data_IF_982638545043
#
_entry.id   IF_982638545043
#
_cell.length_a   1.000
_cell.length_b   1.000
_cell.length_c   1.000
_cell.angle_alpha   90.00
_cell.angle_beta   90.00
_cell.angle_gamma   90.00
#
_symmetry.space_group_name_H-M   'P 1'
#
loop_
_entity.id
_entity.type
_entity.pdbx_description
1 polymer ?
#
# COMPACT_ATOMS: atom_id res chain seq x y z
N UNK A 1 -19.77 -13.62 -2.44
CA UNK A 1 -19.93 -14.23 -0.54
C UNK A 1 -20.31 -13.38 0.29
N UNK A 2 -21.11 -13.69 1.29
CA UNK A 2 -21.71 -13.18 2.30
C UNK A 2 -20.36 -13.17 3.88
N UNK A 3 -20.88 -12.21 4.21
CA UNK A 3 -19.81 -11.95 5.26
C UNK A 3 -19.72 -12.68 6.33
N UNK A 4 -20.58 -13.52 6.59
CA UNK A 4 -21.03 -14.41 7.57
C UNK A 4 -19.88 -15.65 7.02
N UNK A 5 -20.10 -15.98 5.64
CA UNK A 5 -19.40 -17.17 5.36
C UNK A 5 -17.76 -16.67 5.33
N UNK A 6 -17.04 -15.52 5.35
CA UNK A 6 -16.21 -15.35 5.39
C UNK A 6 -15.50 -15.42 6.86
N UNK A 7 -16.34 -14.65 7.68
CA UNK A 7 -16.08 -14.55 9.10
C UNK A 7 -15.89 -16.90 9.74
N UNK A 8 -16.85 -17.16 9.24
CA UNK A 8 -16.76 -18.56 9.71
C UNK A 8 -15.82 -19.26 9.42
N UNK A 9 -15.25 -18.89 8.28
CA UNK A 9 -14.21 -19.82 7.61
C UNK A 9 -12.88 -19.14 8.20
N UNK A 10 -13.05 -17.40 8.84
CA UNK A 10 -11.68 -17.33 9.40
C UNK A 10 -11.40 -17.43 10.89
N UNK A 11 -13.03 -18.16 11.67
CA UNK A 11 -12.77 -18.89 12.65
C UNK A 11 -12.36 -20.07 12.86
N UNK A 12 -12.67 -21.05 11.55
CA UNK A 12 -11.85 -21.95 11.79
C UNK A 12 -10.38 -22.37 11.28
N UNK A 13 -9.89 -21.56 10.71
CA UNK A 13 -8.10 -21.10 10.63
C UNK A 13 -7.81 -20.80 11.89
N UNK A 14 -8.26 -19.80 13.02
CA UNK A 14 -8.07 -19.96 14.06
C UNK A 14 -7.60 -21.00 15.01
N UNK A 15 -8.33 -22.30 14.47
CA UNK A 15 -8.15 -23.38 15.62
C UNK A 15 -7.09 -24.44 14.67
N UNK A 16 -6.13 -23.94 13.50
CA UNK A 16 -5.49 -24.55 12.69
C UNK A 16 -3.97 -24.68 13.48
N UNK A 17 -3.37 -25.63 13.48
CA UNK A 17 -2.32 -26.02 14.21
C UNK A 17 -0.97 -25.03 13.27
N UNK A 18 -1.03 -24.82 12.48
CA UNK A 18 0.22 -23.98 11.34
C UNK A 18 -0.36 -22.52 12.37
N UNK A 19 0.73 -21.68 12.36
CA UNK A 19 0.61 -20.39 12.86
C UNK A 19 0.53 -19.49 12.15
N UNK A 20 0.79 -19.78 10.60
CA UNK A 20 0.34 -18.60 9.74
C UNK A 20 -0.61 -18.77 8.80
N UNK A 21 -1.58 -19.78 9.18
CA UNK A 21 -2.75 -20.06 8.29
C UNK A 21 -4.06 -19.56 10.09
N UNK A 22 -3.67 -19.27 11.13
CA UNK A 22 -3.99 -18.56 11.97
C UNK A 22 -4.18 -16.97 12.29
N UNK A 23 -2.45 -16.47 11.86
CA UNK A 23 -2.79 -15.35 11.49
C UNK A 23 -3.26 -14.48 10.53
N UNK A 24 -3.29 -15.82 9.08
CA UNK A 24 -4.12 -15.30 8.00
C UNK A 24 -5.70 -15.12 8.49
N UNK A 25 -6.43 -16.20 9.36
CA UNK A 25 -7.66 -16.15 9.30
C UNK A 25 -8.28 -15.18 10.36
N UNK A 26 -7.34 -14.71 11.39
CA UNK A 26 -7.77 -13.28 12.39
C UNK A 26 -7.40 -12.16 11.27
N UNK A 27 -6.19 -11.82 10.24
CA UNK A 27 -6.34 -10.35 9.89
C UNK A 27 -7.66 -10.86 8.21
N UNK A 28 -8.03 -12.06 8.36
CA UNK A 28 -9.19 -11.97 7.51
C UNK A 28 -10.48 -11.73 7.84
N UNK A 29 -10.71 -11.82 9.47
CA UNK A 29 -11.68 -11.39 10.40
C UNK A 29 -11.84 -9.78 10.78
N UNK A 30 -10.79 -9.30 10.90
CA UNK A 30 -10.28 -7.91 11.16
C UNK A 30 -11.06 -6.87 9.63
N UNK A 31 -10.55 -7.26 8.62
CA UNK A 31 -10.70 -6.81 7.39
C UNK A 31 -12.17 -6.82 7.00
N UNK A 32 -13.15 -7.94 6.97
CA UNK A 32 -14.39 -8.18 6.95
C UNK A 32 -15.20 -7.25 8.30
N UNK A 33 -14.51 -7.43 9.45
CA UNK A 33 -14.70 -6.42 10.61
C UNK A 33 -14.90 -4.67 10.26
N UNK A 34 -13.97 -4.61 9.51
CA UNK A 34 -13.39 -2.88 9.63
C UNK A 34 -14.07 -2.49 7.99
N UNK A 35 -14.51 -3.28 7.04
CA UNK A 35 -15.02 -2.84 5.69
C UNK A 35 -16.86 -3.89 5.87
N UNK A 36 -17.24 -4.68 6.50
CA UNK A 36 -18.62 -5.21 6.08
C UNK A 36 -19.28 -4.63 7.56
N UNK A 37 -20.64 -5.71 7.91
CA UNK A 37 -21.66 -5.57 8.34
C UNK A 37 -20.93 -5.81 9.67
N UNK A 38 -20.56 -5.04 10.72
CA UNK A 38 -19.62 -4.83 11.75
C UNK A 38 -20.59 -5.82 13.25
N UNK A 39 -22.08 -5.84 13.13
CA UNK A 39 -22.75 -6.53 13.66
C UNK A 39 -22.53 -8.18 13.64
N UNK A 40 -22.82 -8.46 12.56
CA UNK A 40 -22.73 -9.84 11.66
C UNK A 40 -21.62 -10.86 12.49
N UNK A 41 -20.37 -10.08 12.33
CA UNK A 41 -19.11 -10.23 12.59
C UNK A 41 -18.76 -10.58 14.17
N UNK A 42 -19.40 -9.53 15.14
CA UNK A 42 -19.28 -9.57 16.30
C UNK A 42 -20.52 -10.54 17.10
N UNK A 43 -21.61 -10.79 16.40
CA UNK A 43 -22.37 -12.09 16.94
C UNK A 43 -21.37 -12.97 16.44
N UNK A 44 -21.06 -13.40 15.57
CA UNK A 44 -20.89 -14.84 15.24
C UNK A 44 -19.50 -14.98 16.40
N UNK A 45 -18.36 -14.00 16.17
CA UNK A 45 -17.22 -14.37 17.30
C UNK A 45 -17.61 -14.13 18.39
N UNK A 46 -18.53 -14.04 19.03
CA UNK A 46 -19.25 -14.00 20.16
C UNK A 46 -19.91 -15.43 20.76
N UNK A 47 -20.60 -15.83 19.72
CA UNK A 47 -21.24 -16.99 20.08
C UNK A 47 -20.12 -18.48 19.84
N UNK A 48 -19.08 -17.98 19.11
CA UNK A 48 -18.04 -18.88 19.15
C UNK A 48 -16.67 -19.17 19.96
N UNK A 49 -16.95 -17.55 21.04
CA UNK A 49 -16.03 -17.86 22.26
C UNK A 49 -16.75 -18.54 23.45
N UNK A 50 -18.06 -18.18 22.93
CA UNK A 50 -18.78 -19.03 24.50
C UNK A 50 -18.57 -20.47 23.86
N UNK A 51 -18.37 -21.36 22.93
CA UNK A 51 -18.45 -22.38 22.58
C UNK A 51 -17.00 -22.96 22.57
N UNK A 52 -15.92 -22.44 21.81
CA UNK A 52 -14.20 -22.25 22.46
C UNK A 52 -13.60 -22.03 23.63
N UNK A 53 -14.10 -20.96 24.43
CA UNK A 53 -13.54 -20.19 25.14
C UNK A 53 -11.78 -20.14 24.94
N UNK A 54 -11.38 -19.96 23.62
CA UNK A 54 -9.70 -20.27 22.97
C UNK A 54 -9.46 -18.73 23.38
N UNK A 55 -8.07 -19.30 24.43
CA UNK A 55 -7.29 -17.35 24.43
C UNK A 55 -7.52 -16.57 22.62
N UNK A 56 -6.77 -17.64 21.93
CA UNK A 56 -7.01 -16.61 20.89
C UNK A 56 -7.89 -15.70 19.96
N UNK A 57 -9.55 -15.97 20.39
CA UNK A 57 -10.83 -15.90 20.01
C UNK A 57 -11.03 -14.68 20.75
N UNK A 58 -10.71 -14.90 22.38
CA UNK A 58 -10.88 -13.37 23.27
C UNK A 58 -9.43 -12.39 22.78
N UNK A 59 -8.43 -13.08 22.43
CA UNK A 59 -7.43 -11.76 21.94
C UNK A 59 -7.53 -11.04 21.11
N UNK A 60 -9.27 -11.43 20.02
CA UNK A 60 -9.61 -11.33 18.84
C UNK A 60 -10.70 -10.10 19.61
N UNK A 61 -11.54 -10.89 20.06
CA UNK A 61 -12.44 -9.34 20.40
C UNK A 61 -11.48 -8.40 21.30
N UNK A 62 -11.07 -8.41 22.05
CA UNK A 62 -10.09 -7.26 22.98
C UNK A 62 -9.99 -6.41 21.96
N UNK A 63 -9.15 -7.23 20.52
CA UNK A 63 -8.87 -6.53 19.53
C UNK A 63 -9.64 -5.50 18.99
N UNK A 64 -11.03 -6.11 18.75
CA UNK A 64 -12.10 -5.82 18.11
C UNK A 64 -12.77 -4.54 19.07
N UNK A 65 -13.14 -4.20 19.98
CA UNK A 65 -13.32 -3.69 21.10
C UNK A 65 -12.23 -2.53 20.92
N UNK A 66 -11.03 -2.54 20.98
CA UNK A 66 -10.47 -1.12 20.62
C UNK A 66 -10.43 -0.33 19.50
N UNK A 67 -10.55 -1.33 18.74
CA UNK A 67 -11.09 -0.51 16.96
C UNK A 67 -11.95 0.25 17.43
N UNK A 68 -13.39 -0.48 17.90
CA UNK A 68 -14.99 0.66 18.30
C UNK A 68 -14.33 1.63 19.17
N UNK A 69 -13.46 1.68 20.46
CA UNK A 69 -13.18 2.89 21.14
C UNK A 69 -12.21 3.89 20.22
N UNK A 70 -11.55 3.48 19.35
CA UNK A 70 -10.68 4.29 18.52
C UNK A 70 -11.52 4.95 17.11
N UNK A 71 -12.28 4.23 16.86
CA UNK A 71 -13.31 4.66 15.63
C UNK A 71 -14.54 6.00 16.66
N UNK A 72 -14.83 5.42 17.88
CA UNK A 72 -15.73 6.29 18.79
C UNK A 72 -14.74 7.55 18.95
N UNK A 73 -13.62 7.55 19.10
CA UNK A 73 -12.68 8.81 19.94
C UNK A 73 -12.16 9.65 18.03
N UNK A 74 -12.07 9.22 16.81
CA UNK A 74 -11.83 9.58 15.72
C UNK A 74 -13.43 10.16 15.35
N UNK A 75 -14.29 10.09 16.17
CA UNK A 75 -16.07 10.95 15.75
C UNK A 75 -15.58 11.75 16.82
N UNK A 76 -15.03 11.79 18.28
CA UNK A 76 -14.80 13.01 18.95
C UNK A 76 -13.86 14.16 18.95
N UNK A 77 -13.29 13.93 17.89
CA UNK A 77 -11.73 14.83 17.57
C UNK A 77 -12.66 15.90 16.61
N UNK A 78 -13.28 15.67 15.71
CA UNK A 78 -14.01 16.71 14.84
C UNK A 78 -14.76 17.45 15.33
N UNK A 79 -14.68 18.28 17.19
CA UNK A 79 -15.90 18.42 17.68
C UNK A 79 -15.22 19.76 18.85
N UNK A 80 -13.92 20.42 18.91
CA UNK A 80 -13.07 20.62 19.50
C UNK A 80 -12.07 21.99 18.84
N UNK A 81 -13.36 22.89 17.86
CA UNK A 81 -13.04 24.57 18.13
C UNK A 81 -13.90 25.32 17.26
N UNK A 82 -14.35 26.33 18.89
CA UNK A 82 -15.20 27.45 19.22
C UNK A 82 -16.47 27.06 20.20
N UNK A 83 -15.72 27.75 21.07
CA UNK A 83 -16.46 28.59 21.85
C UNK A 83 -16.43 30.19 21.19
N UNK A 84 -17.76 30.96 21.50
CA UNK A 84 -19.03 30.28 21.52
C UNK A 84 -19.97 31.84 20.68
N UNK A 85 -21.04 31.53 20.12
CA UNK A 85 -22.28 32.89 20.68
C UNK A 85 -23.42 31.83 19.71
N UNK A 86 -24.83 32.07 20.73
CA UNK A 86 -25.92 32.35 20.21
C UNK A 86 -26.38 31.80 18.99
N UNK A 87 -27.37 30.95 19.16
CA UNK A 87 -28.56 30.21 18.15
C UNK A 87 -29.47 32.14 17.95
N UNK A 88 -30.45 31.73 16.79
CA UNK A 88 -31.49 30.99 17.17
C UNK A 88 -32.51 30.11 15.46
N UNK A 89 -33.37 29.65 15.86
CA UNK A 89 -34.34 29.65 14.66
C UNK A 89 -34.42 28.09 13.66
N UNK A 90 -35.08 27.14 13.96
CA UNK A 90 -35.36 26.25 13.62
C UNK A 90 -36.17 26.32 11.96
N UNK A 91 -35.55 26.10 11.11
CA UNK A 91 -36.15 26.14 9.64
C UNK A 91 -35.87 24.09 9.10
N UNK A 92 -37.26 23.61 8.84
CA UNK A 92 -36.86 22.28 8.45
C UNK A 92 -36.73 22.41 7.18
N UNK A 93 -35.40 21.89 6.24
CA UNK A 93 -35.11 21.57 5.18
C UNK A 93 -35.42 19.66 4.77
N UNK A 94 -36.34 19.23 4.17
CA UNK A 94 -36.50 18.18 3.11
C UNK A 94 -35.22 18.01 3.01
N UNK A 95 -34.65 16.63 3.38
CA UNK A 95 -33.53 16.43 2.58
C UNK A 95 -34.79 15.57 1.39
N UNK A 96 -34.12 16.07 0.40
CA UNK A 96 -34.09 15.94 -1.13
C UNK A 96 -32.74 14.54 -1.34
N UNK A 97 -33.49 13.37 -1.49
CA UNK A 97 -32.84 12.23 -1.71
C UNK A 97 -31.96 12.48 -3.17
N UNK A 98 -31.91 13.67 -3.45
CA UNK A 98 -30.66 13.96 -4.34
C UNK A 98 -29.10 12.91 -4.25
N UNK A 99 -28.72 12.01 -4.63
CA UNK A 99 -27.81 11.28 -4.92
C UNK A 99 -27.16 12.18 -5.74
N UNK A 100 -25.77 12.69 -4.88
CA UNK A 100 -25.19 13.54 -6.55
C UNK A 100 -24.94 12.94 -7.75
N UNK A 101 -25.41 13.44 -8.62
CA UNK A 101 -25.16 12.90 -10.32
C UNK A 101 -23.76 13.24 -10.11
N UNK A 102 -22.61 12.42 -10.38
CA UNK A 102 -21.14 12.79 -9.83
C UNK A 102 -21.08 12.28 -11.52
N UNK A 103 -21.44 13.38 -12.19
CA UNK A 103 -20.42 14.07 -13.58
C UNK A 103 -19.12 14.29 -13.27
N UNK A 104 -18.54 13.85 -12.28
CA UNK A 104 -17.25 14.24 -12.04
C UNK A 104 -16.22 13.04 -12.25
N UNK A 105 -15.34 12.64 -13.88
CA UNK A 105 -15.02 11.54 -13.75
C UNK A 105 -14.14 11.13 -12.79
N UNK A 106 -14.36 9.55 -11.88
CA UNK A 106 -13.58 9.04 -10.98
C UNK A 106 -12.32 8.76 -11.49
N UNK A 107 -11.09 9.28 -11.88
CA UNK A 107 -10.23 9.46 -12.11
C UNK A 107 -9.22 8.74 -11.05
N UNK A 108 -8.94 6.62 -10.98
CA UNK A 108 -8.31 6.84 -10.03
C UNK A 108 -6.74 6.60 -10.50
N UNK A 109 -6.05 7.30 -9.50
CA UNK A 109 -4.63 7.70 -10.21
C UNK A 109 -3.88 6.46 -9.13
N UNK A 110 -3.28 5.77 -9.84
CA UNK A 110 -2.11 4.77 -9.36
C UNK A 110 -1.31 5.40 -8.16
N UNK A 111 -1.73 4.76 -6.80
CA UNK A 111 -0.98 5.24 -5.86
C UNK A 111 0.22 5.41 -5.91
N UNK A 112 0.78 4.82 -6.30
CA UNK A 112 2.63 4.46 -6.26
C UNK A 112 2.98 5.97 -7.12
N UNK A 113 2.46 5.92 -8.63
CA UNK A 113 3.41 7.12 -9.33
C UNK A 113 2.27 8.10 -9.48
N UNK A 114 1.10 8.22 -9.49
CA UNK A 114 0.14 9.69 -9.38
C UNK A 114 -0.27 9.43 -10.84
N UNK A 115 -0.32 8.95 -11.87
CA UNK A 115 -0.88 8.57 -13.30
C UNK A 115 -2.55 8.41 -13.12
N UNK A 116 -2.96 9.01 -13.58
CA UNK A 116 -4.83 8.39 -13.62
C UNK A 116 -4.81 7.75 -14.49
N UNK A 117 -5.47 6.21 -14.20
CA UNK A 117 -6.12 5.00 -14.47
C UNK A 117 -7.49 5.06 -15.15
N UNK A 118 -8.18 4.11 -15.06
CA UNK A 118 -9.19 4.08 -15.60
C UNK A 118 -9.67 2.62 -14.11
N UNK A 119 -10.07 3.44 -13.25
CA UNK A 119 -10.87 2.57 -12.03
C UNK A 119 -11.49 0.78 -12.49
N UNK A 120 -12.19 1.32 -13.30
CA UNK A 120 -13.15 0.05 -14.01
C UNK A 120 -12.35 -0.65 -14.74
N UNK A 121 -11.21 -0.57 -15.36
CA UNK A 121 -10.42 -1.82 -15.59
C UNK A 121 -9.26 -1.56 -14.66
N UNK A 122 -9.40 -3.17 -14.25
CA UNK A 122 -8.29 -3.62 -13.56
C UNK A 122 -7.15 -4.07 -14.13
N UNK A 123 -7.46 -4.62 -15.24
CA UNK A 123 -6.17 -4.83 -16.55
C UNK A 123 -5.54 -3.67 -16.70
N UNK A 124 -5.93 -2.79 -16.94
CA UNK A 124 -5.34 -1.30 -16.95
C UNK A 124 -3.95 -0.94 -15.91
N UNK A 125 -4.91 -1.42 -14.77
CA UNK A 125 -4.12 -0.95 -13.27
C UNK A 125 -2.80 -2.17 -13.44
N UNK A 126 -2.89 -3.60 -13.18
CA UNK A 126 -1.78 -4.07 -13.34
C UNK A 126 -0.97 -3.90 -14.45
N UNK A 127 -1.43 -4.06 -15.82
CA UNK A 127 -1.11 -3.53 -17.08
C UNK A 127 0.36 -2.07 -16.87
N UNK A 128 0.14 -1.76 -16.08
CA UNK A 128 0.44 -0.06 -15.46
C UNK A 128 1.88 -0.66 -14.53
N UNK A 129 1.08 -1.51 -13.73
CA UNK A 129 2.22 -1.94 -12.48
C UNK A 129 3.68 -2.50 -13.49
N UNK A 130 2.86 -3.74 -14.44
CA UNK A 130 3.84 -4.66 -14.55
C UNK A 130 4.58 -3.63 -16.05
N UNK A 131 4.30 -2.57 -16.52
CA UNK A 131 4.91 -2.40 -17.61
C UNK A 131 5.12 -0.56 -18.00
N UNK A 132 4.61 0.07 -16.77
CA UNK A 132 4.24 1.46 -17.51
C UNK A 132 4.59 2.14 -16.27
N UNK A 133 4.19 1.98 -14.81
CA UNK A 133 4.74 2.03 -13.56
C UNK A 133 6.08 2.80 -13.33
N UNK A 134 6.83 3.96 -13.19
CA UNK A 134 8.12 4.15 -12.58
C UNK A 134 8.46 4.03 -12.05
N UNK A 135 7.81 3.46 -10.38
CA UNK A 135 7.80 2.95 -9.43
C UNK A 135 8.13 1.08 -9.06
N UNK A 136 8.13 0.75 -10.38
CA UNK A 136 8.16 -0.57 -10.10
C UNK A 136 9.18 -1.05 -11.26
N UNK A 137 10.43 -1.98 -11.44
CA UNK A 137 10.90 -2.48 -12.12
C UNK A 137 11.03 -3.95 -12.22
N UNK A 138 11.55 -4.65 -13.40
CA UNK A 138 11.97 -6.59 -13.50
C UNK A 138 13.09 -6.44 -12.75
N UNK A 139 13.19 -7.50 -11.48
CA UNK A 139 14.10 -8.07 -11.15
C UNK A 139 14.72 -8.81 -12.50
N UNK A 140 16.03 -8.46 -12.28
CA UNK A 140 17.07 -9.30 -13.49
C UNK A 140 17.56 -10.40 -13.07
N UNK A 141 16.70 -10.99 -11.81
CA UNK A 141 17.36 -12.52 -11.59
C UNK A 141 16.39 -13.34 -11.96
N UNK A 142 15.18 -12.93 -11.35
CA UNK A 142 13.87 -13.66 -11.42
C UNK A 142 12.89 -13.34 -12.83
N UNK A 143 12.99 -12.30 -13.02
CA UNK A 143 12.04 -11.22 -13.78
C UNK A 143 10.96 -11.07 -13.28
N UNK A 144 10.50 -11.09 -12.36
CA UNK A 144 9.11 -10.79 -11.10
C UNK A 144 9.50 -8.79 -11.16
N UNK A 145 8.16 -8.76 -11.40
CA UNK A 145 8.02 -7.31 -11.17
C UNK A 145 7.85 -7.02 -9.74
N UNK A 146 8.81 -6.10 -9.43
CA UNK A 146 8.30 -5.76 -7.89
C UNK A 146 9.32 -3.94 -8.24
N UNK A 147 8.27 -3.39 -6.59
CA UNK A 147 8.56 -1.95 -6.38
C UNK A 147 10.20 -2.27 -5.85
N UNK A 148 10.84 -0.72 -6.76
CA UNK A 148 12.23 -0.17 -6.67
C UNK A 148 12.54 -0.37 -5.44
N UNK A 149 11.67 0.04 -4.58
CA UNK A 149 12.05 0.71 -3.18
C UNK A 149 12.69 -0.74 -2.24
N UNK A 150 11.59 -1.86 -2.53
CA UNK A 150 11.70 -2.81 -2.35
C UNK A 150 12.55 -3.88 -2.66
N UNK A 151 13.31 -3.70 -4.14
CA UNK A 151 14.24 -4.71 -4.64
C UNK A 151 15.18 -5.32 -4.08
N UNK A 152 15.58 -4.88 -2.96
CA UNK A 152 16.99 -5.29 -2.42
C UNK A 152 16.58 -5.89 -1.42
N UNK A 153 15.40 -5.74 -0.86
CA UNK A 153 14.33 -6.81 0.28
C UNK A 153 13.92 -8.17 -0.57
N UNK A 154 13.80 -8.23 -1.61
CA UNK A 154 12.84 -9.09 -2.83
C UNK A 154 14.19 -9.71 -3.32
N UNK A 155 15.15 -9.57 -3.55
CA UNK A 155 16.78 -9.76 -3.53
C UNK A 155 17.02 -10.85 -2.78
N UNK A 156 17.15 -10.27 -1.36
CA UNK A 156 17.35 -11.10 0.09
C UNK A 156 16.28 -11.97 0.16
N UNK A 157 15.07 -12.31 0.20
CA UNK A 157 14.01 -12.90 0.82
C UNK A 157 13.42 -14.16 -0.41
N UNK A 158 12.87 -13.22 -1.55
CA UNK A 158 11.99 -13.46 -2.42
C UNK A 158 12.41 -14.28 -3.37
N UNK A 159 13.43 -13.45 -3.86
CA UNK A 159 13.48 -13.80 -5.30
C UNK A 159 14.66 -14.89 -5.72
N UNK A 160 14.01 -15.78 -6.95
CA UNK A 160 14.15 -17.17 -7.30
C UNK A 160 15.90 -17.09 -7.55
N UNK A 161 16.37 -16.37 -7.40
CA UNK A 161 18.19 -16.27 -8.04
C UNK A 161 19.16 -15.35 -6.32
N UNK A 162 18.27 -15.08 -5.52
CA UNK A 162 18.44 -14.88 -4.19
C UNK A 162 20.12 -15.56 -3.95
N UNK A 163 20.07 -16.82 -3.87
CA UNK A 163 21.20 -17.76 -3.98
C UNK A 163 22.61 -17.14 -4.67
N UNK A 164 22.21 -15.84 -5.48
CA UNK A 164 23.51 -15.48 -6.42
C UNK A 164 23.88 -14.27 -5.83
N UNK A 165 23.44 -13.91 -5.14
CA UNK A 165 23.65 -12.41 -4.31
C UNK A 165 24.08 -12.93 -3.00
N UNK A 166 25.12 -11.93 -2.64
CA UNK A 166 25.80 -11.98 -1.18
C UNK A 166 25.69 -10.36 -0.47
N UNK A 167 24.97 -10.38 0.70
CA UNK A 167 25.11 -9.03 1.13
C UNK A 167 26.76 -8.61 1.74
N UNK A 168 27.09 -7.29 1.35
CA UNK A 168 28.12 -6.71 2.00
C UNK A 168 28.33 -6.43 3.56
N UNK A 169 28.97 -6.81 4.21
CA UNK A 169 29.10 -6.61 5.45
C UNK A 169 29.67 -5.07 6.13
N UNK A 170 30.07 -4.12 4.79
CA UNK A 170 30.47 -2.97 5.49
C UNK A 170 29.15 -1.92 4.61
N UNK A 171 28.75 -2.66 3.42
CA UNK A 171 27.68 -1.00 2.89
C UNK A 171 26.27 -2.38 3.02
N UNK A 172 25.69 -3.48 3.50
CA UNK A 172 25.03 -4.01 3.17
C UNK A 172 24.45 -4.25 2.20
N UNK A 173 24.75 -3.69 1.11
CA UNK A 173 24.40 -3.97 -0.46
C UNK A 173 24.31 -5.19 -0.64
N UNK A 174 23.47 -5.95 -1.36
CA UNK A 174 23.55 -7.17 -2.49
C UNK A 174 24.29 -6.90 -3.40
N UNK A 175 25.14 -7.77 -3.40
CA UNK A 175 26.39 -7.92 -4.48
C UNK A 175 26.17 -8.93 -5.11
N UNK A 176 26.61 -9.45 -6.18
CA UNK A 176 26.30 -10.38 -7.12
C UNK A 176 27.78 -11.44 -6.68
N UNK A 177 27.74 -12.53 -6.48
CA UNK A 177 28.69 -13.63 -5.66
C UNK A 177 30.05 -13.97 -6.83
N UNK A 178 29.50 -13.36 -8.28
CA UNK A 178 31.16 -13.72 -8.61
C UNK A 178 31.46 -12.10 -8.58
N UNK A 179 31.65 -11.05 -8.45
CA UNK A 179 31.83 -9.36 -8.28
C UNK A 179 32.26 -9.71 -6.86
N UNK A 180 31.64 -10.00 -5.88
CA UNK A 180 31.97 -10.17 -4.43
C UNK A 180 33.03 -9.90 -3.97
N UNK A 181 33.99 -10.78 -4.56
CA UNK A 181 35.55 -10.61 -3.87
C UNK A 181 36.39 -9.03 -4.10
N UNK A 182 35.85 -8.54 -5.76
CA UNK A 182 36.14 -7.89 -6.21
C UNK A 182 35.78 -6.58 -5.79
N UNK A 183 34.71 -6.93 -4.95
CA UNK A 183 34.22 -5.45 -4.14
C UNK A 183 34.98 -5.56 -2.96
N UNK A 184 34.81 -6.48 -2.10
CA UNK A 184 35.78 -6.26 -0.49
C UNK A 184 36.84 -5.69 -0.88
N UNK A 185 37.34 -6.21 -2.15
CA UNK A 185 38.83 -5.88 -2.17
C UNK A 185 39.19 -4.35 -2.47
N UNK A 186 38.36 -3.95 -3.38
CA UNK A 186 38.37 -2.61 -3.26
C UNK A 186 38.13 -1.63 -2.39
N UNK A 187 37.43 -1.74 -1.38
CA UNK A 187 37.15 -1.42 -0.08
C UNK A 187 36.39 -0.15 -0.68
N UNK A 188 35.59 0.33 -1.77
CA UNK A 188 35.23 1.95 -2.39
C UNK A 188 33.73 1.65 -1.85
N UNK A 189 33.32 0.74 -1.49
CA UNK A 189 32.07 0.66 -0.97
C UNK A 189 31.63 1.65 0.63
N UNK A 190 30.52 2.48 0.77
CA UNK A 190 30.42 3.49 2.09
C UNK A 190 29.12 2.48 2.41
N UNK A 191 29.11 3.01 3.48
CA UNK A 191 28.15 2.76 5.13
C UNK A 191 26.57 3.17 4.57
N UNK A 192 26.08 2.30 4.86
CA UNK A 192 24.26 2.92 4.40
C UNK A 192 24.31 4.53 5.46
N UNK A 193 24.03 5.27 4.17
CA UNK A 193 23.53 6.34 5.34
C UNK A 193 22.55 6.79 6.08
N UNK A 194 22.40 6.94 7.27
CA UNK A 194 21.07 7.59 7.84
C UNK A 194 20.17 7.87 7.54
N UNK A 195 18.46 7.34 7.68
CA UNK A 195 17.30 7.77 6.74
C UNK A 195 17.21 8.12 5.62
N UNK A 196 18.31 7.45 4.91
CA UNK A 196 18.72 7.32 3.28
C UNK A 196 18.24 5.89 2.69
N UNK A 197 17.76 5.66 1.48
CA UNK A 197 17.92 4.13 0.80
C UNK A 197 18.67 4.46 -0.23
N UNK A 198 19.05 3.37 -0.76
CA UNK A 198 20.36 3.78 -1.91
C UNK A 198 19.55 2.70 -2.77
N UNK A 199 19.16 4.10 -4.02
CA UNK A 199 18.18 3.44 -5.15
C UNK A 199 19.47 2.00 -6.41
N UNK A 200 18.53 0.71 -6.46
CA UNK A 200 19.84 -0.07 -6.79
C UNK A 200 19.34 -0.16 -8.44
N UNK A 201 18.88 0.99 -8.91
CA UNK A 201 19.14 0.96 -10.23
C UNK A 201 19.90 1.73 -10.62
N UNK A 202 20.62 3.31 -9.96
CA UNK A 202 21.55 4.11 -10.44
C UNK A 202 22.80 4.40 -9.21
N UNK A 203 22.33 3.74 -8.18
CA UNK A 203 23.43 3.63 -6.74
C UNK A 203 23.39 5.05 -6.21
N UNK A 204 22.34 5.95 -6.51
CA UNK A 204 22.41 7.10 -6.07
C UNK A 204 21.66 7.39 -4.50
N UNK A 205 21.86 7.67 -3.42
CA UNK A 205 20.93 7.90 -1.87
C UNK A 205 19.99 8.69 -2.43
N UNK A 206 18.73 7.90 -1.47
CA UNK A 206 17.10 8.37 -1.57
C UNK A 206 16.36 9.41 -0.36
N UNK A 207 16.17 10.44 -0.33
CA UNK A 207 15.98 11.39 0.81
C UNK A 207 15.58 11.98 0.71
N UNK A 208 13.86 11.86 1.20
CA UNK A 208 13.88 10.93 2.76
C UNK A 208 14.22 9.42 1.96
N UNK A 209 14.09 8.36 3.12
CA UNK A 209 13.45 6.78 2.26
C UNK A 209 12.12 6.47 2.82
N UNK A 210 10.96 7.26 2.12
CA UNK A 210 9.64 6.95 2.09
C UNK A 210 9.23 7.34 1.19
N UNK A 211 7.76 7.15 0.75
CA UNK A 211 7.11 6.72 -0.49
C UNK A 211 6.69 8.00 -1.46
N UNK A 212 7.29 9.36 -1.40
CA UNK A 212 7.28 10.47 -1.78
C UNK A 212 8.78 10.69 -2.17
N UNK A 213 10.02 10.45 -1.28
CA UNK A 213 11.55 10.42 -1.56
C UNK A 213 11.29 9.34 -2.90
N UNK A 214 11.07 8.15 -2.60
CA UNK A 214 11.31 7.25 -4.08
C UNK A 214 10.86 7.61 -4.89
N UNK A 215 9.11 8.33 -4.77
CA UNK A 215 8.66 9.14 -6.33
C UNK A 215 9.09 9.95 -7.09
N UNK A 216 9.61 10.87 -6.06
CA UNK A 216 10.36 12.22 -6.36
C UNK A 216 11.59 11.47 -7.36
N UNK A 217 12.16 10.93 -6.75
CA UNK A 217 13.69 10.43 -7.41
C UNK A 217 13.62 9.44 -8.44
N UNK A 218 12.56 8.42 -8.37
CA UNK A 218 12.31 7.46 -9.71
C UNK A 218 11.54 8.04 -11.23
N UNK A 219 10.80 9.33 -10.80
CA UNK A 219 9.93 10.22 -11.96
C UNK A 219 10.72 11.15 -12.73
N UNK A 220 11.63 12.13 -11.48
CA UNK A 220 12.20 12.93 -12.29
C UNK A 220 13.85 12.47 -12.21
N UNK A 221 14.23 12.71 -11.17
CA UNK A 221 15.44 11.84 -11.16
C UNK A 221 16.62 10.98 -11.28
N UNK A 222 16.25 10.23 -11.16
CA UNK A 222 16.80 8.32 -11.16
C UNK A 222 17.39 8.28 -12.93
N UNK A 223 18.27 8.50 -13.15
CA UNK A 223 19.09 8.32 -14.91
C UNK A 223 19.00 7.33 -15.02
N UNK A 224 19.32 6.06 -14.77
CA UNK A 224 18.40 4.69 -15.04
C UNK A 224 17.25 3.99 -14.59
N UNK A 225 16.50 4.90 -14.74
CA UNK A 225 15.13 4.23 -14.43
C UNK A 225 14.60 4.23 -15.81
N UNK A 226 14.30 3.27 -16.24
CA UNK A 226 14.09 2.91 -17.87
C UNK A 226 12.93 3.27 -18.22
N UNK A 227 11.95 3.65 -17.05
CA UNK A 227 10.42 4.05 -17.34
C UNK A 227 10.34 5.34 -17.24
N UNK A 228 11.05 6.39 -16.79
CA UNK A 228 11.02 7.53 -16.25
C UNK A 228 10.46 8.27 -17.55
N UNK A 229 11.37 8.34 -18.80
CA UNK A 229 10.65 8.98 -19.71
C UNK A 229 9.36 8.47 -20.56
N UNK A 230 8.67 7.12 -20.62
CA UNK A 230 7.02 7.17 -21.08
C UNK A 230 6.47 7.58 -19.73
N UNK A 231 6.55 7.59 -18.27
CA UNK A 231 6.18 7.82 -17.57
C UNK A 231 5.75 9.63 -17.25
N UNK A 232 7.08 10.49 -17.75
CA UNK A 232 6.80 11.69 -18.15
C UNK A 232 5.97 12.16 -19.38
N UNK A 233 5.80 11.70 -20.85
CA UNK A 233 5.43 12.04 -21.33
C UNK A 233 3.90 12.04 -21.37
N UNK A 234 3.38 10.76 -20.67
CA UNK A 234 2.00 10.47 -20.18
C UNK A 234 1.38 11.43 -19.57
N UNK A 235 2.57 11.77 -18.38
CA UNK A 235 1.65 12.72 -17.16
C UNK A 235 1.52 14.16 -18.24
N UNK A 236 2.29 14.44 -18.83
CA UNK A 236 2.40 15.66 -19.80
C UNK A 236 1.52 15.80 -20.33
N UNK A 237 1.01 14.42 -21.29
CA UNK A 237 -0.30 14.36 -22.03
C UNK A 237 -1.50 14.89 -21.26
N UNK A 238 -1.07 13.84 -19.56
CA UNK A 238 -2.65 14.60 -19.09
C UNK A 238 -2.88 15.39 -18.19
N UNK A 239 -1.78 16.58 -18.44
CA UNK A 239 -1.73 17.41 -17.87
C UNK A 239 -1.98 18.58 -18.89
N UNK A 240 -2.07 18.25 -20.02
CA UNK A 240 -2.65 19.28 -21.40
C UNK A 240 -3.88 20.12 -21.10
N UNK A 241 -4.01 21.13 -21.37
CA UNK A 241 -4.98 21.86 -21.20
C UNK A 241 -5.30 21.58 -23.09
N UNK A 242 -6.80 20.85 -23.01
CA UNK A 242 -7.35 20.93 -23.77
C UNK A 242 -8.30 22.66 -24.66
N UNK A 243 -7.17 23.31 -25.25
CA UNK A 243 -7.73 24.76 -25.86
C UNK A 243 -6.78 25.71 -26.52
N UNK A 244 -6.15 24.74 -27.59
CA UNK A 244 -6.28 25.86 -28.78
C UNK A 244 -6.36 25.30 -30.34
N UNK A 245 -7.65 25.41 -30.48
CA UNK A 245 -7.64 25.74 -31.71
C UNK A 245 -9.59 25.49 -32.31
N UNK A 246 -9.93 27.19 -31.84
CA UNK A 246 -11.21 27.42 -32.60
C UNK A 246 -11.06 28.57 -32.92
N UNK A 247 -10.46 29.47 -33.10
CA UNK A 247 -10.71 30.74 -33.94
C UNK A 247 -11.38 30.13 -35.32
N UNK A 248 -12.23 30.82 -35.82
CA UNK A 248 -12.79 30.83 -37.03
C UNK A 248 -14.47 30.94 -36.71
#
# INVERSE_FOLDING_TARGET
MTEEAVTIFGVNCLRHTDPEIRTIGRKLILDVYSNGKREVVRKILIEENRKSKSPSLRSLLDEIADLDAKQARQQTSSSLSGSQKKRPGTKSVRISNDLPKRNGSMQSSCRFCGIALDPIDAAAVERHYHTNCPMFTKCGGCGQVAAVSSLETHKRTECRAQNNYRACSRCGELIDRRLFHRHIARKDCKPPEPYSAKCPLCGSNVTPDNDDGWRKHLTAQCGENPRRRAYQETRRSSLSPASLSAEL
#
